data_IF_103828967658
#
_entry.id   IF_103828967658
#
_cell.length_a   1.000
_cell.length_b   1.000
_cell.length_c   1.000
_cell.angle_alpha   90.00
_cell.angle_beta   90.00
_cell.angle_gamma   90.00
#
_symmetry.space_group_name_H-M   'P 1'
#
loop_
_entity.id
_entity.type
_entity.pdbx_description
1 polymer ?
#
# COMPACT_ATOMS: atom_id res chain seq x y z
N UNK A 1 -8.98 -7.17 -0.22
CA UNK A 1 -8.20 -7.37 -1.31
C UNK A 1 -6.69 -6.70 -1.15
N UNK A 2 -6.09 -7.22 -1.89
CA UNK A 2 -4.70 -7.38 -1.94
C UNK A 2 -3.99 -6.52 -2.28
N UNK A 3 -2.49 -5.93 -2.30
CA UNK A 3 -1.57 -5.14 -2.91
C UNK A 3 -1.22 -4.52 -4.53
N UNK A 4 -1.82 -6.00 -5.02
CA UNK A 4 -2.08 -6.12 -6.76
C UNK A 4 -3.45 -5.04 -7.29
N UNK A 5 -4.60 -5.00 -6.04
CA UNK A 5 -5.58 -4.51 -6.31
C UNK A 5 -5.09 -2.66 -6.11
N UNK A 6 -4.47 -2.44 -5.30
CA UNK A 6 -3.98 -1.11 -4.60
C UNK A 6 -3.51 -0.43 -5.57
N UNK A 7 -1.94 -1.14 -6.37
CA UNK A 7 -1.55 -0.97 -7.38
C UNK A 7 -2.61 -0.61 -9.31
N UNK A 8 -2.62 -1.59 -8.97
CA UNK A 8 -4.14 -1.02 -10.57
C UNK A 8 -4.64 0.29 -10.18
N UNK A 9 -5.70 0.28 -8.63
CA UNK A 9 -6.09 1.81 -8.38
C UNK A 9 -5.52 2.58 -8.89
N UNK A 10 -4.19 2.64 -8.12
CA UNK A 10 -3.05 3.56 -8.35
C UNK A 10 -3.09 4.12 -9.64
N UNK A 11 -2.78 2.92 -10.90
CA UNK A 11 -2.26 3.02 -12.02
C UNK A 11 -3.91 3.62 -12.60
N UNK A 12 -4.96 3.65 -12.09
CA UNK A 12 -6.13 3.81 -12.91
C UNK A 12 -6.55 5.51 -12.28
N UNK A 13 -6.32 5.57 -10.96
CA UNK A 13 -6.05 6.87 -10.36
C UNK A 13 -5.08 8.21 -11.61
N UNK A 14 -3.70 7.74 -11.55
CA UNK A 14 -2.77 8.35 -12.34
C UNK A 14 -3.20 8.62 -13.65
N UNK A 15 -3.65 7.85 -14.09
CA UNK A 15 -4.65 7.92 -15.54
C UNK A 15 -5.54 8.93 -15.40
N UNK A 16 -6.42 9.02 -14.61
CA UNK A 16 -7.81 9.53 -13.99
C UNK A 16 -7.01 11.45 -14.14
N UNK A 17 -6.23 11.64 -13.12
CA UNK A 17 -5.64 13.13 -12.69
C UNK A 17 -5.19 13.44 -13.86
N UNK A 18 -4.46 13.09 -14.62
CA UNK A 18 -3.82 13.82 -16.16
C UNK A 18 -5.05 14.35 -16.66
N UNK A 19 -6.24 14.53 -17.17
CA UNK A 19 -6.97 15.25 -18.02
C UNK A 19 -7.59 16.31 -16.81
N UNK A 20 -7.38 15.99 -15.32
CA UNK A 20 -7.92 17.16 -14.29
C UNK A 20 -7.13 18.35 -14.44
N UNK A 21 -5.62 18.09 -14.44
CA UNK A 21 -4.24 19.04 -14.55
C UNK A 21 -4.54 19.48 -15.58
N UNK A 22 -4.79 18.75 -16.77
CA UNK A 22 -4.54 19.60 -18.52
C UNK A 22 -5.61 20.54 -18.56
N UNK A 23 -6.76 20.28 -17.93
CA UNK A 23 -7.66 21.14 -18.03
C UNK A 23 -7.77 22.13 -17.03
N UNK A 24 -7.08 22.20 -15.80
CA UNK A 24 -6.69 23.57 -15.04
C UNK A 24 -5.68 24.13 -15.69
N UNK A 25 -4.97 23.70 -16.32
CA UNK A 25 -3.82 24.48 -16.96
C UNK A 25 -4.47 25.47 -18.03
N UNK A 26 -5.31 24.86 -18.36
CA UNK A 26 -6.15 25.55 -20.09
C UNK A 26 -7.15 26.39 -19.45
N UNK A 27 -7.25 26.39 -17.98
CA UNK A 27 -8.91 26.98 -17.38
C UNK A 27 -10.05 26.53 -17.93
N UNK A 28 -10.33 25.22 -18.69
CA UNK A 28 -11.05 24.60 -18.79
C UNK A 28 -12.48 24.18 -18.04
N UNK A 29 -12.27 24.09 -16.88
CA UNK A 29 -13.18 23.50 -15.89
C UNK A 29 -14.13 24.49 -15.76
N UNK A 30 -15.59 24.41 -15.47
CA UNK A 30 -16.74 25.04 -14.73
C UNK A 30 -16.30 25.70 -13.51
N UNK A 31 -16.99 26.21 -12.50
CA UNK A 31 -16.62 26.44 -11.04
C UNK A 31 -17.72 24.55 -10.62
N UNK A 32 -18.60 24.06 -10.96
CA UNK A 32 -19.54 22.88 -10.83
C UNK A 32 -18.44 22.13 -11.22
N UNK A 33 -17.87 21.92 -12.28
CA UNK A 33 -17.10 20.66 -12.51
C UNK A 33 -15.93 20.73 -11.68
N UNK A 34 -14.87 22.01 -11.08
CA UNK A 34 -14.56 21.51 -10.15
C UNK A 34 -14.67 21.18 -8.44
N UNK A 35 -16.04 22.12 -8.40
CA UNK A 35 -16.43 21.24 -7.16
C UNK A 35 -16.96 19.70 -6.99
N UNK A 36 -17.71 19.08 -8.51
CA UNK A 36 -17.24 17.83 -8.25
C UNK A 36 -16.53 17.08 -8.10
N UNK A 37 -15.05 17.41 -9.09
CA UNK A 37 -13.94 16.46 -8.97
C UNK A 37 -13.33 16.48 -7.55
N UNK A 38 -13.38 17.58 -6.92
CA UNK A 38 -12.55 17.91 -5.39
C UNK A 38 -13.08 16.98 -4.99
N UNK A 39 -14.59 17.52 -5.04
CA UNK A 39 -15.13 16.13 -4.00
C UNK A 39 -15.25 15.03 -4.35
N UNK A 40 -15.11 14.23 -5.37
CA UNK A 40 -14.38 12.77 -5.63
C UNK A 40 -13.50 12.43 -5.17
N UNK A 41 -12.36 13.59 -5.43
CA UNK A 41 -11.05 13.02 -5.06
C UNK A 41 -10.88 12.88 -3.45
N UNK A 42 -11.50 14.23 -2.82
CA UNK A 42 -11.87 13.76 -1.05
C UNK A 42 -12.57 12.34 -0.87
N UNK A 43 -12.85 11.55 -1.25
CA UNK A 43 -13.07 10.83 -1.00
C UNK A 43 -12.07 9.43 -0.82
N UNK A 44 -11.11 9.86 -1.19
CA UNK A 44 -9.69 9.05 -2.13
C UNK A 44 -8.68 9.07 -0.76
N UNK A 45 -8.88 7.99 -0.51
CA UNK A 45 -7.81 7.43 0.97
C UNK A 45 -7.20 6.47 0.53
N UNK A 46 -5.84 6.37 -0.16
CA UNK A 46 -4.92 5.60 -0.47
C UNK A 46 -4.46 5.12 1.03
N UNK A 47 -4.34 5.48 1.83
CA UNK A 47 -3.42 4.66 3.16
C UNK A 47 -4.32 4.09 3.37
N UNK A 48 -5.70 4.11 4.13
CA UNK A 48 -6.60 3.80 4.65
C UNK A 48 -6.42 1.96 3.75
N UNK A 49 -7.00 2.41 1.99
CA UNK A 49 -7.31 0.62 1.59
C UNK A 49 -5.68 0.27 1.68
N UNK A 50 -4.70 0.71 1.52
CA UNK A 50 -3.32 0.24 1.36
C UNK A 50 -3.44 -0.65 2.90
N UNK A 51 -3.62 -0.51 4.30
CA UNK A 51 -3.78 -1.04 5.44
C UNK A 51 -4.37 -1.98 5.67
N UNK A 52 -5.96 -1.65 4.67
CA UNK A 52 -6.82 -3.32 4.55
C UNK A 52 -6.06 -4.00 3.90
N UNK A 53 -5.07 -3.72 3.13
CA UNK A 53 -4.73 -4.49 1.68
C UNK A 53 -3.44 -5.60 2.25
N UNK A 54 -2.60 -5.15 3.52
CA UNK A 54 -1.67 -5.40 4.46
C UNK A 54 -2.54 -6.61 5.36
N UNK A 55 -3.34 -6.40 5.58
CA UNK A 55 -4.13 -7.60 5.81
C UNK A 55 -4.27 -8.51 5.16
N UNK A 56 -4.97 -8.48 4.04
CA UNK A 56 -5.34 -8.90 3.27
C UNK A 56 -4.13 -10.36 2.72
N UNK A 57 -2.77 -9.46 2.46
CA UNK A 57 -1.75 -10.53 2.25
C UNK A 57 -1.20 -11.09 3.19
N UNK A 58 -1.56 -10.78 4.56
CA UNK A 58 -1.30 -11.73 5.96
C UNK A 58 -2.13 -12.90 5.71
N UNK A 59 -3.45 -12.88 5.59
CA UNK A 59 -4.42 -12.92 5.53
C UNK A 59 -4.16 -14.47 4.30
N UNK A 60 -4.20 -14.26 3.46
CA UNK A 60 -3.02 -14.77 2.22
C UNK A 60 -2.28 -15.58 2.61
N UNK A 61 -1.49 -15.24 2.95
CA UNK A 61 0.14 -15.35 3.23
C UNK A 61 -0.11 -16.79 4.32
N UNK A 62 -0.83 -16.71 5.47
CA UNK A 62 -1.68 -17.56 6.44
C UNK A 62 -2.00 -18.50 5.56
N UNK A 63 -3.51 -18.57 4.54
CA UNK A 63 -3.53 -19.71 3.89
C UNK A 63 -2.73 -20.25 3.39
N UNK A 64 -1.88 -19.72 2.69
CA UNK A 64 -0.83 -20.20 1.86
C UNK A 64 -0.31 -21.57 2.80
N UNK A 65 0.16 -20.87 3.48
CA UNK A 65 1.47 -21.71 4.66
C UNK A 65 -0.01 -23.10 5.03
N UNK A 66 -1.23 -22.81 5.49
CA UNK A 66 -1.50 -23.57 5.63
C UNK A 66 -1.69 -24.78 4.90
N UNK A 67 -2.35 -24.63 3.56
CA UNK A 67 -2.15 -25.58 2.20
C UNK A 67 -0.86 -26.01 2.12
N UNK A 68 0.03 -25.52 2.47
CA UNK A 68 1.56 -26.26 2.37
C UNK A 68 1.52 -27.16 3.70
N UNK A 69 1.21 -26.99 5.07
CA UNK A 69 0.97 -27.98 5.81
C UNK A 69 -0.17 -29.12 5.05
N UNK A 70 -1.08 -29.38 4.98
CA UNK A 70 -2.05 -29.87 4.03
C UNK A 70 -1.53 -30.85 3.24
N UNK A 71 -0.83 -30.47 2.03
CA UNK A 71 -0.29 -30.77 0.97
C UNK A 71 0.91 -29.78 0.66
N UNK A 72 2.29 -31.69 1.06
CA UNK A 72 3.77 -30.77 0.26
C UNK A 72 3.61 -30.81 -0.97
N UNK A 73 2.75 -31.01 -2.03
CA UNK A 73 2.92 -30.72 -3.53
C UNK A 73 2.53 -29.46 -3.86
N UNK A 74 1.57 -28.76 -2.53
CA UNK A 74 1.61 -27.18 -2.85
C UNK A 74 2.67 -25.94 -2.49
N UNK A 75 3.53 -26.83 -1.61
CA UNK A 75 4.61 -26.15 -1.70
C UNK A 75 5.68 -25.46 -2.74
N UNK A 76 5.87 -27.29 -3.57
CA UNK A 76 6.33 -26.94 -4.36
C UNK A 76 6.23 -26.04 -5.94
N UNK A 77 4.86 -26.10 -6.38
CA UNK A 77 4.53 -24.76 -6.83
C UNK A 77 4.57 -23.52 -6.60
N UNK A 78 4.62 -23.08 -5.02
CA UNK A 78 5.03 -21.81 -4.85
C UNK A 78 6.29 -21.52 -5.12
N UNK A 79 7.19 -22.63 -5.05
CA UNK A 79 8.64 -22.19 -4.86
C UNK A 79 9.36 -22.27 -6.40
N UNK A 80 8.63 -22.17 -7.71
CA UNK A 80 9.06 -22.61 -8.95
C UNK A 80 10.10 -23.69 -9.04
N UNK A 81 10.06 -24.55 -8.20
CA UNK A 81 10.86 -25.96 -7.99
C UNK A 81 9.74 -27.41 -8.60
N UNK A 82 10.58 -28.27 -9.40
CA UNK A 82 9.57 -29.31 -9.93
C UNK A 82 8.72 -30.13 -8.76
N UNK A 83 8.16 -29.27 -7.93
CA UNK A 83 7.20 -30.33 -7.16
C UNK A 83 7.56 -30.73 -6.03
N UNK A 84 9.02 -30.66 -5.84
CA UNK A 84 9.48 -31.79 -4.79
C UNK A 84 10.84 -30.98 -3.73
N UNK A 85 10.34 -30.50 -2.72
CA UNK A 85 11.13 -29.74 -1.82
C UNK A 85 11.67 -31.34 -1.18
N UNK A 86 13.04 -31.76 -1.28
CA UNK A 86 13.57 -33.09 -0.98
C UNK A 86 13.26 -32.84 1.46
N UNK A 87 12.49 -33.99 1.57
CA UNK A 87 12.67 -33.73 2.77
C UNK A 87 11.45 -32.98 3.27
N UNK A 88 10.68 -32.80 3.12
CA UNK A 88 9.26 -31.75 2.89
C UNK A 88 8.16 -31.99 3.90
N UNK A 89 8.22 -33.37 3.94
CA UNK A 89 7.56 -34.91 4.77
C UNK A 89 7.96 -34.78 6.24
N UNK A 90 9.20 -34.21 6.09
CA UNK A 90 9.50 -34.23 7.41
C UNK A 90 9.63 -33.02 8.65
N UNK A 91 8.92 -32.24 7.71
CA UNK A 91 8.92 -31.03 8.75
C UNK A 91 7.55 -30.85 9.53
N UNK A 92 7.69 -30.81 11.17
CA UNK A 92 6.80 -30.93 12.11
C UNK A 92 5.98 -30.08 12.14
N UNK A 93 4.58 -30.23 12.04
CA UNK A 93 3.53 -29.83 11.58
C UNK A 93 4.02 -28.43 13.36
N UNK A 94 4.22 -28.38 13.45
CA UNK A 94 4.65 -27.28 15.00
C UNK A 94 5.82 -26.46 14.27
N UNK A 95 6.29 -26.76 13.29
CA UNK A 95 7.15 -26.03 12.75
C UNK A 95 5.97 -24.56 12.03
N UNK A 96 5.31 -25.38 11.32
CA UNK A 96 3.71 -24.82 10.33
C UNK A 96 3.44 -23.42 11.27
N UNK A 97 3.12 -24.00 12.48
CA UNK A 97 2.42 -23.21 12.86
C UNK A 97 3.79 -22.29 13.86
N UNK A 98 4.31 -22.18 13.78
CA UNK A 98 5.92 -21.16 14.35
C UNK A 98 6.06 -20.67 13.08
N UNK A 99 6.09 -20.86 12.11
CA UNK A 99 6.11 -20.07 10.10
C UNK A 99 4.64 -18.66 10.78
N UNK A 100 3.32 -19.52 10.61
CA UNK A 100 2.67 -18.50 10.62
C UNK A 100 2.57 -17.26 12.01
N UNK A 101 2.97 -18.21 13.34
CA UNK A 101 3.23 -17.20 14.01
C UNK A 101 4.21 -15.77 14.02
N UNK A 102 5.37 -16.23 13.88
CA UNK A 102 6.19 -15.36 13.05
C UNK A 102 6.02 -14.69 12.31
N UNK A 103 5.26 -14.63 11.08
CA UNK A 103 4.61 -14.37 10.00
C UNK A 103 3.30 -12.98 10.72
N UNK A 104 2.78 -13.24 11.65
CA UNK A 104 2.07 -12.69 11.80
C UNK A 104 2.81 -11.65 13.14
N UNK A 105 3.33 -12.19 14.18
CA UNK A 105 4.18 -11.24 14.88
C UNK A 105 4.88 -10.06 13.68
N UNK A 106 4.99 -10.19 12.87
CA UNK A 106 5.97 -9.10 11.99
C UNK A 106 5.14 -8.62 11.64
N UNK A 107 4.25 -9.13 10.76
CA UNK A 107 2.73 -8.06 10.52
C UNK A 107 2.61 -6.85 11.44
N UNK A 108 2.52 -7.22 12.87
CA UNK A 108 1.60 -6.51 13.82
C UNK A 108 2.86 -5.37 14.45
N UNK A 109 4.22 -6.30 13.80
CA UNK A 109 5.10 -5.17 14.93
C UNK A 109 5.58 -4.23 13.64
N UNK A 110 5.56 -4.41 12.28
CA UNK A 110 5.95 -3.49 11.29
C UNK A 110 4.55 -2.95 10.29
N UNK A 111 3.90 -3.86 9.82
CA UNK A 111 2.87 -3.51 8.50
C UNK A 111 2.05 -2.75 9.03
N UNK A 112 1.81 -3.05 10.09
CA UNK A 112 0.61 -1.93 10.63
C UNK A 112 0.86 -0.62 10.92
N UNK A 113 2.36 -0.19 11.42
CA UNK A 113 2.52 0.83 11.48
C UNK A 113 3.45 1.55 10.43
N UNK A 114 3.67 1.26 9.34
CA UNK A 114 4.18 1.87 8.05
C UNK A 114 2.97 2.90 7.85
N UNK A 115 2.08 2.76 8.54
CA UNK A 115 1.39 3.94 8.17
C UNK A 115 0.59 4.22 9.18
N UNK A 116 0.56 5.93 9.51
CA UNK A 116 0.28 6.49 10.70
C UNK A 116 -0.75 7.32 10.41
N UNK A 117 -1.83 6.96 10.95
CA UNK A 117 -3.20 7.43 10.39
C UNK A 117 -3.76 8.63 10.75
N UNK A 118 -3.10 8.57 11.93
CA UNK A 118 -3.78 10.09 12.42
C UNK A 118 -2.89 11.17 11.69
N UNK A 119 -1.35 11.01 11.28
CA UNK A 119 -0.51 11.94 10.78
C UNK A 119 -0.63 11.92 8.87
N UNK A 120 -1.74 11.16 8.60
CA UNK A 120 -1.90 10.69 7.21
C UNK A 120 -0.65 10.41 6.43
N UNK A 121 0.25 9.43 7.48
CA UNK A 121 1.70 9.80 6.02
C UNK A 121 1.90 8.51 6.18
N UNK A 122 2.81 8.02 5.29
CA UNK A 122 3.56 6.93 5.43
C UNK A 122 5.05 6.78 6.16
N UNK A 123 5.46 6.11 6.92
CA UNK A 123 6.90 5.66 7.34
C UNK A 123 7.63 5.17 6.89
N UNK A 124 8.57 6.10 6.09
CA UNK A 124 9.52 4.74 5.58
C UNK A 124 10.66 4.17 6.49
N UNK A 125 11.06 5.19 7.62
CA UNK A 125 11.62 4.81 8.53
C UNK A 125 11.19 3.20 8.95
N UNK A 126 10.26 3.17 9.47
CA UNK A 126 9.38 1.81 9.39
C UNK A 126 9.80 0.46 8.28
N UNK A 127 9.29 0.91 7.14
CA UNK A 127 9.30 -0.05 6.11
C UNK A 127 11.13 -0.65 6.04
N UNK A 128 11.67 0.29 5.78
CA UNK A 128 13.66 0.07 6.06
C UNK A 128 13.93 -0.65 7.13
N UNK A 129 13.33 -0.63 8.53
CA UNK A 129 13.38 -1.01 9.36
C UNK A 129 13.47 -2.35 9.48
N UNK A 130 12.22 -2.85 8.87
CA UNK A 130 11.16 -3.91 8.19
C UNK A 130 12.26 -4.96 7.61
N UNK A 131 12.78 -4.10 6.66
CA UNK A 131 13.30 -4.98 5.44
C UNK A 131 14.39 -5.33 6.15
N UNK A 132 15.48 -5.01 6.87
CA UNK A 132 16.39 -5.16 7.44
C UNK A 132 16.47 -6.09 8.71
N UNK A 133 15.33 -6.25 9.48
CA UNK A 133 15.34 -7.02 10.63
C UNK A 133 14.99 -8.22 9.95
N UNK A 134 14.65 -8.60 8.69
CA UNK A 134 13.88 -10.16 7.65
C UNK A 134 15.56 -10.23 7.42
N UNK A 135 16.09 -9.83 6.80
CA UNK A 135 17.14 -9.44 5.85
C UNK A 135 18.03 -10.61 7.26
N UNK A 136 18.15 -9.61 7.95
CA UNK A 136 19.40 -10.17 9.22
C UNK A 136 18.52 -11.53 10.06
N UNK A 137 17.40 -11.87 9.35
CA UNK A 137 16.70 -13.19 10.12
C UNK A 137 16.50 -14.19 9.39
N UNK A 138 16.63 -14.17 7.89
CA UNK A 138 16.93 -15.01 6.99
C UNK A 138 18.27 -15.66 6.70
N UNK A 139 19.03 -14.82 7.02
CA UNK A 139 20.45 -15.15 7.07
C UNK A 139 20.83 -16.62 7.77
N UNK A 140 20.31 -16.43 8.90
CA UNK A 140 20.04 -17.62 10.19
C UNK A 140 18.88 -18.50 10.42
N UNK A 141 18.10 -18.73 9.82
CA UNK A 141 16.74 -19.86 9.28
C UNK A 141 16.88 -19.76 8.41
N UNK A 142 16.00 -21.55 8.19
CA UNK A 142 15.37 -22.12 7.20
C UNK A 142 14.99 -21.41 6.15
N UNK A 143 15.55 -22.30 4.68
CA UNK A 143 15.41 -22.06 3.91
C UNK A 143 14.20 -21.13 2.57
N UNK A 144 13.00 -22.06 3.55
CA UNK A 144 11.53 -21.57 3.25
C UNK A 144 11.25 -20.48 3.82
N UNK A 145 11.54 -19.94 5.12
CA UNK A 145 11.91 -18.50 5.65
C UNK A 145 12.32 -17.52 4.68
N UNK A 146 13.33 -17.48 4.29
CA UNK A 146 13.70 -16.74 3.43
C UNK A 146 13.44 -16.39 1.78
N UNK A 147 12.63 -17.61 1.69
CA UNK A 147 11.96 -17.74 0.41
C UNK A 147 10.91 -16.51 0.30
N UNK A 148 9.59 -16.87 1.12
CA UNK A 148 8.91 -15.96 1.44
C UNK A 148 8.57 -15.06 1.84
N UNK A 149 9.42 -14.05 3.06
CA UNK A 149 10.27 -13.38 3.45
C UNK A 149 10.53 -12.15 1.98
N UNK A 150 11.61 -12.74 1.62
CA UNK A 150 12.37 -12.57 0.21
C UNK A 150 11.93 -11.53 -0.83
N UNK A 151 10.62 -12.59 -1.46
CA UNK A 151 9.24 -12.58 -2.18
C UNK A 151 8.26 -10.90 -1.50
N UNK A 152 7.86 -11.30 -0.50
CA UNK A 152 6.59 -10.33 0.23
C UNK A 152 7.55 -8.70 0.34
N UNK A 153 8.41 -8.70 0.65
CA UNK A 153 8.97 -7.67 1.69
C UNK A 153 9.64 -6.33 0.69
N UNK A 154 10.13 -6.62 -0.23
CA UNK A 154 10.46 -5.75 -1.21
C UNK A 154 9.53 -4.66 -2.33
N UNK A 155 8.29 -5.82 -2.02
CA UNK A 155 7.04 -5.36 -2.75
C UNK A 155 6.54 -4.18 -0.98
N UNK A 156 6.42 -4.72 -0.39
CA UNK A 156 5.59 -3.87 0.89
C UNK A 156 6.25 -2.20 0.90
N UNK A 157 7.40 -2.41 0.68
CA UNK A 157 8.81 -0.90 0.86
C UNK A 157 7.79 -0.05 -0.49
N UNK A 158 8.21 -0.50 -1.53
CA UNK A 158 8.03 -0.35 -2.73
C UNK A 158 6.60 0.49 -3.11
N UNK A 159 5.77 -0.68 -2.82
CA UNK A 159 4.12 0.13 -2.61
C UNK A 159 3.65 1.12 -1.50
N UNK A 160 4.63 0.85 -0.47
CA UNK A 160 4.36 1.87 0.81
C UNK A 160 4.64 3.47 -0.02
N UNK A 161 5.70 3.37 -0.44
CA UNK A 161 6.48 4.65 -1.38
C UNK A 161 5.28 5.05 -2.23
N UNK A 162 4.94 4.04 -3.40
CA UNK A 162 3.75 4.51 -4.33
C UNK A 162 2.76 4.99 -3.91
N UNK A 163 1.93 4.70 -2.67
CA UNK A 163 0.62 4.73 -2.04
C UNK A 163 0.73 6.10 -1.77
N UNK A 164 2.33 6.48 -0.96
CA UNK A 164 1.97 7.82 -0.31
C UNK A 164 2.40 8.80 -1.72
N UNK A 165 3.65 8.57 -2.30
CA UNK A 165 2.96 9.27 -3.59
C UNK A 165 1.94 9.82 -4.29
N UNK A 166 1.35 9.02 -4.42
CA UNK A 166 -0.18 8.71 -5.28
C UNK A 166 -0.91 9.32 -4.41
N UNK A 167 -1.13 9.36 -2.84
CA UNK A 167 -2.07 10.05 -2.36
C UNK A 167 -1.73 11.79 -2.43
N UNK A 168 -0.12 12.21 -1.93
CA UNK A 168 0.13 13.26 -2.35
C UNK A 168 -0.23 14.11 -3.49
N UNK A 169 -0.19 13.48 -4.88
CA UNK A 169 -0.82 13.63 -6.00
C UNK A 169 -2.12 13.51 -5.82
N UNK A 170 -3.18 13.21 -5.29
CA UNK A 170 -4.91 13.36 -5.21
C UNK A 170 -4.84 14.75 -4.09
N UNK A 171 -4.07 15.10 -3.22
CA UNK A 171 -4.23 16.07 -1.85
C UNK A 171 -3.78 17.04 -2.87
N UNK A 172 -2.66 17.20 -3.85
CA UNK A 172 -2.55 18.21 -4.96
C UNK A 172 -3.21 18.42 -5.68
N UNK A 173 -4.23 17.58 -6.62
CA UNK A 173 -5.17 17.83 -7.34
C UNK A 173 -5.88 18.44 -6.63
N UNK A 174 -6.38 17.81 -5.37
CA UNK A 174 -7.72 18.64 -4.57
C UNK A 174 -7.19 20.22 -4.28
N UNK A 175 -5.89 20.58 -4.03
CA UNK A 175 -5.77 21.51 -3.42
C UNK A 175 -5.88 22.74 -4.85
N UNK A 176 -5.49 22.04 -6.05
CA UNK A 176 -5.35 23.19 -6.98
C UNK A 176 -6.88 23.36 -7.64
N UNK A 177 -7.92 22.37 -7.37
CA UNK A 177 -9.06 22.55 -7.77
C UNK A 177 -9.60 23.55 -6.87
N UNK A 178 -9.10 23.60 -5.56
CA UNK A 178 -9.36 24.57 -4.73
C UNK A 178 -9.16 26.03 -5.07
N UNK A 179 -7.91 26.03 -5.25
CA UNK A 179 -7.13 27.47 -6.10
C UNK A 179 -8.23 28.00 -6.94
N UNK A 180 -8.66 26.92 -8.45
CA UNK A 180 -8.88 27.69 -9.43
C UNK A 180 -10.45 28.09 -8.66
N UNK A 181 -11.19 27.15 -7.69
CA UNK A 181 -12.73 27.94 -7.13
C UNK A 181 -12.76 29.23 -6.49
N UNK A 182 -11.46 29.24 -5.78
CA UNK A 182 -11.26 30.81 -4.69
C UNK A 182 -10.66 31.64 -5.98
N UNK A 183 -10.11 31.30 -6.72
CA UNK A 183 -9.76 32.44 -7.90
C UNK A 183 -11.31 32.64 -8.83
N UNK A 184 -12.04 31.81 -9.49
CA UNK A 184 -12.87 32.26 -9.56
C UNK A 184 -14.49 33.14 -9.04
N UNK A 185 -13.96 32.78 -7.63
CA UNK A 185 -14.98 33.43 -7.15
C UNK A 185 -14.89 34.69 -6.47
N UNK A 186 -13.73 34.65 -6.60
CA UNK A 186 -12.85 36.47 -5.40
C UNK A 186 -12.24 36.91 -7.04
N UNK A 187 -11.75 36.48 -7.71
CA UNK A 187 -11.06 36.76 -9.19
C UNK A 187 -9.37 36.90 -8.73
N UNK A 188 -9.03 36.27 -7.31
CA UNK A 188 -7.72 36.36 -6.96
C UNK A 188 -7.49 35.16 -6.91
N UNK A 189 -5.91 34.45 -6.09
CA UNK A 189 -5.66 33.38 -5.25
C UNK A 189 -5.98 33.62 -3.88
N UNK A 190 -6.15 32.94 -3.00
CA UNK A 190 -5.77 33.18 -1.49
C UNK A 190 -4.63 33.47 -1.07
N UNK A 191 -4.62 34.60 -0.23
CA UNK A 191 -3.07 34.91 0.24
C UNK A 191 -2.60 33.56 1.31
N UNK A 192 -3.18 32.82 1.83
CA UNK A 192 -2.54 31.62 2.42
C UNK A 192 -4.01 30.28 1.96
N UNK A 193 -3.35 29.40 1.86
CA UNK A 193 -3.64 28.33 1.97
C UNK A 193 -4.84 27.58 3.14
N UNK A 194 -4.93 28.27 4.55
CA UNK A 194 -5.62 28.30 5.36
C UNK A 194 -6.91 29.04 5.10
N UNK A 195 -7.30 29.61 4.22
CA UNK A 195 -7.68 30.77 3.75
C UNK A 195 -9.28 29.73 2.83
N UNK A 196 -8.69 28.84 2.46
CA UNK A 196 -9.22 27.71 1.84
C UNK A 196 -10.36 27.13 2.71
N UNK A 197 -11.71 27.15 2.21
CA UNK A 197 -12.83 26.55 2.99
C UNK A 197 -12.50 25.19 2.73
N UNK A 198 -11.58 24.61 3.22
CA UNK A 198 -11.70 23.27 3.21
C UNK A 198 -10.90 22.39 4.62
N UNK A 199 -11.33 21.46 4.83
CA UNK A 199 -10.65 20.70 6.31
C UNK A 199 -9.62 19.76 5.36
N UNK A 200 -8.62 20.22 5.12
CA UNK A 200 -7.36 19.22 5.25
C UNK A 200 -7.50 18.92 6.63
N UNK A 201 -6.82 18.07 6.78
CA UNK A 201 -6.92 16.68 8.07
C UNK A 201 -5.51 17.37 8.39
#
# INVERSE_FOLDING_TARGET
PLLISQLVRIACLQMALQPVWEGLKDERWSPQQLAVIENQLAKIDLLKGYRISLLGERDFANLMIDQMGDNPKSAGMLLENDGTIPGYWLIPQGWIYHLQRRLNEMHVKFSQRIVDPKARRIRPDIAVTFATEVQARSSRSFPIFDVLSSMLLPAIEKVAIKIGSSQTAVDHTRTACLLELHKLEHNKYPAQLTDLKTPFP
#
